data_IF_523068601720
#
_entry.id   IF_523068601720
#
_cell.length_a   1.000
_cell.length_b   1.000
_cell.length_c   1.000
_cell.angle_alpha   90.00
_cell.angle_beta   90.00
_cell.angle_gamma   90.00
#
_symmetry.space_group_name_H-M   'P 1'
#
loop_
_entity.id
_entity.type
_entity.pdbx_description
1 polymer ?
2 non-polymer ?
3 water ?
#
# COMPACT_ATOMS: atom_id res chain seq x y z
N UNK A 1 -1.32 -0.13 -5.89
CA UNK A 1 -0.82 1.20 -6.34
C UNK A 1 0.41 1.05 -7.23
N UNK A 2 0.77 2.13 -7.91
CA UNK A 2 1.95 2.12 -8.78
C UNK A 2 3.26 2.08 -7.99
N UNK A 3 4.32 1.66 -8.66
CA UNK A 3 5.67 1.57 -8.10
C UNK A 3 6.58 1.62 -9.33
N UNK A 4 6.42 2.70 -10.10
CA UNK A 4 7.16 2.86 -11.35
C UNK A 4 8.65 3.10 -11.32
N UNK A 5 9.14 3.77 -10.30
CA UNK A 5 10.58 4.03 -10.18
C UNK A 5 11.07 3.59 -8.82
N UNK A 6 12.27 3.06 -8.79
CA UNK A 6 12.87 2.56 -7.58
C UNK A 6 13.06 3.62 -6.49
N UNK A 7 13.57 4.78 -6.85
CA UNK A 7 13.83 5.82 -5.85
C UNK A 7 13.18 7.18 -6.08
N UNK A 8 12.08 7.20 -6.82
CA UNK A 8 11.36 8.45 -7.10
C UNK A 8 9.86 8.28 -6.82
N UNK A 9 9.24 9.32 -6.28
CA UNK A 9 7.81 9.29 -5.96
C UNK A 9 6.90 9.60 -7.14
N UNK A 10 7.43 10.28 -8.15
CA UNK A 10 6.66 10.66 -9.32
C UNK A 10 5.56 9.68 -9.74
N UNK A 11 5.96 8.47 -10.09
CA UNK A 11 4.99 7.44 -10.48
C UNK A 11 5.13 6.21 -9.60
N UNK A 12 5.39 6.45 -8.32
CA UNK A 12 5.53 5.38 -7.35
C UNK A 12 4.69 5.74 -6.12
N UNK A 13 3.40 5.42 -6.19
CA UNK A 13 2.48 5.69 -5.09
C UNK A 13 2.89 4.95 -3.81
N UNK A 14 3.46 3.75 -3.97
CA UNK A 14 3.88 2.99 -2.80
C UNK A 14 4.95 3.70 -1.97
N UNK A 15 5.96 4.22 -2.65
CA UNK A 15 7.04 4.93 -1.96
C UNK A 15 6.50 6.19 -1.32
N UNK A 16 5.62 6.88 -2.04
CA UNK A 16 5.00 8.10 -1.55
C UNK A 16 4.28 7.81 -0.23
N UNK A 17 3.49 6.74 -0.23
CA UNK A 17 2.74 6.35 0.98
C UNK A 17 3.68 6.12 2.17
N UNK A 18 4.77 5.39 1.94
CA UNK A 18 5.72 5.10 3.01
C UNK A 18 6.43 6.36 3.49
N UNK A 19 6.82 7.24 2.57
CA UNK A 19 7.52 8.47 2.95
C UNK A 19 6.60 9.37 3.78
N UNK A 20 5.31 9.38 3.44
CA UNK A 20 4.36 10.19 4.20
C UNK A 20 4.13 9.58 5.59
N UNK A 21 4.18 8.26 5.68
CA UNK A 21 4.01 7.57 6.95
C UNK A 21 5.19 7.90 7.87
N UNK A 22 6.38 7.95 7.28
CA UNK A 22 7.59 8.26 8.02
C UNK A 22 7.51 9.71 8.51
N UNK A 23 6.96 10.60 7.68
CA UNK A 23 6.79 12.00 8.08
C UNK A 23 5.86 12.10 9.29
N UNK A 24 4.87 11.22 9.37
CA UNK A 24 3.94 11.23 10.51
C UNK A 24 4.72 10.87 11.77
N UNK A 25 5.61 9.88 11.68
CA UNK A 25 6.43 9.47 12.81
C UNK A 25 7.33 10.63 13.25
N UNK A 26 7.89 11.36 12.29
CA UNK A 26 8.76 12.49 12.58
C UNK A 26 7.99 13.63 13.27
N UNK A 27 6.74 13.83 12.87
CA UNK A 27 5.93 14.88 13.46
C UNK A 27 5.50 14.55 14.90
N UNK A 28 5.46 13.28 15.23
CA UNK A 28 5.07 12.88 16.58
C UNK A 28 6.22 13.06 17.57
N UNK A 29 6.01 13.88 18.59
CA UNK A 29 7.04 14.15 19.58
C UNK A 29 6.67 13.62 20.97
N UNK A 30 5.60 12.84 21.04
CA UNK A 30 5.16 12.30 22.32
C UNK A 30 5.49 10.84 22.56
N UNK A 31 5.46 10.02 21.52
CA UNK A 31 5.74 8.60 21.72
C UNK A 31 6.71 7.97 20.75
N UNK A 32 7.10 8.70 19.70
CA UNK A 32 8.03 8.13 18.72
C UNK A 32 9.49 8.45 19.01
N UNK A 33 10.32 7.41 19.08
CA UNK A 33 11.77 7.60 19.28
C UNK A 33 12.27 7.95 17.87
N UNK A 34 12.71 9.18 17.68
CA UNK A 34 13.17 9.62 16.37
C UNK A 34 14.36 8.86 15.79
N UNK A 35 15.06 8.09 16.61
CA UNK A 35 16.20 7.32 16.09
C UNK A 35 15.69 6.24 15.15
N UNK A 36 14.39 5.93 15.26
CA UNK A 36 13.78 4.93 14.40
C UNK A 36 13.68 5.48 12.98
N UNK A 37 13.31 6.75 12.87
CA UNK A 37 13.22 7.39 11.56
C UNK A 37 14.63 7.53 10.99
N UNK A 38 15.59 7.77 11.87
CA UNK A 38 16.97 7.90 11.43
C UNK A 38 17.45 6.57 10.81
N UNK A 39 17.05 5.45 11.42
CA UNK A 39 17.46 4.15 10.89
C UNK A 39 16.81 3.85 9.54
N UNK A 40 15.54 4.22 9.38
CA UNK A 40 14.84 4.01 8.12
C UNK A 40 15.55 4.79 7.01
N UNK A 41 16.01 6.00 7.34
CA UNK A 41 16.71 6.84 6.37
C UNK A 41 18.11 6.33 6.08
N UNK A 42 18.77 5.78 7.10
CA UNK A 42 20.11 5.24 6.93
C UNK A 42 20.10 4.09 5.92
N UNK A 43 19.08 3.25 6.01
CA UNK A 43 18.97 2.11 5.10
C UNK A 43 17.85 2.31 4.08
N UNK A 44 17.67 3.56 3.65
CA UNK A 44 16.63 3.90 2.69
C UNK A 44 16.76 3.24 1.32
N UNK A 45 17.99 3.08 0.83
CA UNK A 45 18.18 2.45 -0.47
C UNK A 45 17.56 1.04 -0.46
N UNK A 46 17.82 0.30 0.60
CA UNK A 46 17.31 -1.06 0.76
C UNK A 46 15.80 -1.07 0.95
N UNK A 47 15.30 -0.14 1.76
CA UNK A 47 13.87 -0.03 2.01
C UNK A 47 13.14 0.22 0.69
N UNK A 48 13.64 1.16 -0.11
CA UNK A 48 13.04 1.46 -1.40
C UNK A 48 13.18 0.31 -2.40
N UNK A 49 14.30 -0.40 -2.36
CA UNK A 49 14.50 -1.55 -3.25
C UNK A 49 13.38 -2.58 -2.99
N UNK A 50 13.07 -2.78 -1.71
CA UNK A 50 12.04 -3.72 -1.34
C UNK A 50 10.66 -3.28 -1.78
N UNK A 51 10.36 -1.99 -1.59
CA UNK A 51 9.08 -1.43 -1.99
C UNK A 51 8.85 -1.61 -3.50
N UNK A 52 9.92 -1.44 -4.27
CA UNK A 52 9.88 -1.55 -5.74
C UNK A 52 9.87 -2.99 -6.24
N UNK A 53 10.71 -3.84 -5.64
CA UNK A 53 10.83 -5.24 -6.04
C UNK A 53 9.52 -6.03 -6.09
N UNK A 54 8.59 -5.72 -5.17
CA UNK A 54 7.33 -6.43 -5.11
C UNK A 54 6.57 -6.50 -6.44
N UNK A 55 6.60 -5.42 -7.22
CA UNK A 55 5.90 -5.38 -8.51
C UNK A 55 6.80 -5.67 -9.72
N UNK A 56 8.06 -5.97 -9.48
CA UNK A 56 9.00 -6.18 -10.58
C UNK A 56 9.62 -7.56 -10.79
N UNK A 57 9.68 -8.39 -9.74
CA UNK A 57 10.31 -9.69 -9.89
C UNK A 57 9.72 -10.80 -9.04
N UNK A 58 10.13 -12.03 -9.36
CA UNK A 58 9.67 -13.20 -8.62
C UNK A 58 10.48 -13.28 -7.32
N UNK A 59 9.92 -13.90 -6.28
CA UNK A 59 8.59 -14.53 -6.26
C UNK A 59 7.48 -13.50 -5.96
N UNK A 60 7.89 -12.29 -5.63
CA UNK A 60 6.99 -11.22 -5.25
C UNK A 60 5.84 -10.90 -6.20
N UNK A 61 6.08 -10.89 -7.51
CA UNK A 61 4.99 -10.55 -8.43
C UNK A 61 4.32 -11.74 -9.13
N UNK A 62 4.63 -12.94 -8.63
CA UNK A 62 4.03 -14.17 -9.13
C UNK A 62 3.90 -14.30 -10.65
N UNK A 63 5.04 -14.33 -11.34
CA UNK A 63 5.05 -14.47 -12.80
C UNK A 63 4.16 -13.45 -13.50
N UNK A 64 4.24 -12.20 -13.06
CA UNK A 64 3.45 -11.11 -13.62
C UNK A 64 1.94 -11.26 -13.46
N UNK A 65 1.49 -12.00 -12.45
CA UNK A 65 0.05 -12.12 -12.22
C UNK A 65 -0.32 -11.29 -10.99
N UNK A 66 0.69 -10.96 -10.18
CA UNK A 66 0.53 -10.15 -8.96
C UNK A 66 -0.51 -10.68 -7.99
N UNK A 67 -0.73 -11.99 -8.01
CA UNK A 67 -1.72 -12.61 -7.12
C UNK A 67 -1.51 -12.31 -5.63
N UNK A 68 -0.26 -12.31 -5.17
CA UNK A 68 0.01 -12.06 -3.75
C UNK A 68 -0.24 -10.61 -3.33
N UNK A 69 -0.60 -9.77 -4.29
CA UNK A 69 -0.85 -8.36 -4.03
C UNK A 69 -2.33 -8.05 -3.76
N UNK A 70 -3.15 -9.11 -3.72
CA UNK A 70 -4.58 -8.95 -3.46
C UNK A 70 -4.99 -9.74 -2.21
N UNK A 71 -6.08 -9.31 -1.56
CA UNK A 71 -6.59 -9.98 -0.37
C UNK A 71 -7.99 -9.45 -0.04
N UNK A 72 -8.99 -10.32 -0.16
CA UNK A 72 -10.38 -9.97 0.16
C UNK A 72 -10.60 -10.45 1.59
N UNK A 73 -10.83 -9.52 2.53
CA UNK A 73 -11.04 -9.88 3.94
C UNK A 73 -12.25 -10.75 4.25
N UNK A 74 -13.24 -10.78 3.36
CA UNK A 74 -14.44 -11.58 3.61
C UNK A 74 -14.26 -13.07 3.34
N UNK A 75 -13.43 -13.43 2.36
CA UNK A 75 -13.18 -14.84 2.09
C UNK A 75 -11.71 -15.19 2.31
N UNK A 76 -10.90 -14.16 2.53
CA UNK A 76 -9.47 -14.34 2.78
C UNK A 76 -8.65 -14.86 1.59
N UNK A 77 -9.10 -14.57 0.38
CA UNK A 77 -8.43 -15.05 -0.83
C UNK A 77 -8.03 -13.96 -1.81
N UNK A 78 -7.14 -14.32 -2.75
CA UNK A 78 -6.72 -13.40 -3.81
C UNK A 78 -7.59 -13.78 -5.03
N UNK A 79 -7.34 -13.18 -6.19
CA UNK A 79 -8.18 -13.45 -7.36
C UNK A 79 -7.94 -14.72 -8.14
N UNK A 80 -6.85 -15.41 -7.83
CA UNK A 80 -6.53 -16.68 -8.50
C UNK A 80 -6.71 -17.78 -7.45
N UNK A 81 -7.55 -18.78 -7.75
CA UNK A 81 -7.81 -19.90 -6.84
C UNK A 81 -6.51 -20.54 -6.33
N UNK A 82 -6.44 -20.77 -5.02
CA UNK A 82 -5.30 -21.42 -4.37
C UNK A 82 -3.99 -20.67 -4.27
N UNK A 83 -3.94 -19.43 -4.79
CA UNK A 83 -2.71 -18.67 -4.73
C UNK A 83 -2.53 -17.93 -3.39
N UNK A 84 -1.28 -17.62 -3.07
CA UNK A 84 -0.95 -16.90 -1.84
C UNK A 84 -1.50 -15.48 -1.91
N UNK A 85 -1.97 -14.96 -0.78
CA UNK A 85 -2.53 -13.61 -0.76
C UNK A 85 -1.67 -12.60 0.01
N UNK A 86 -2.12 -11.35 0.02
CA UNK A 86 -1.38 -10.26 0.65
C UNK A 86 -1.23 -10.28 2.17
N UNK A 87 -2.18 -10.88 2.88
CA UNK A 87 -2.08 -10.91 4.34
C UNK A 87 -0.93 -11.81 4.79
N UNK A 88 -0.94 -13.05 4.33
CA UNK A 88 0.11 -13.99 4.71
C UNK A 88 1.48 -13.56 4.15
N UNK A 89 1.48 -12.98 2.95
CA UNK A 89 2.72 -12.54 2.32
C UNK A 89 3.30 -11.31 3.03
N UNK A 90 2.45 -10.33 3.33
CA UNK A 90 2.93 -9.14 4.01
C UNK A 90 3.49 -9.51 5.39
N UNK A 91 2.81 -10.40 6.10
CA UNK A 91 3.26 -10.81 7.43
C UNK A 91 4.58 -11.57 7.35
N UNK A 92 4.72 -12.39 6.31
CA UNK A 92 5.94 -13.16 6.10
C UNK A 92 7.17 -12.26 6.07
N UNK A 93 7.12 -11.20 5.29
CA UNK A 93 8.26 -10.29 5.18
C UNK A 93 8.44 -9.40 6.41
N UNK A 94 7.35 -9.20 7.15
CA UNK A 94 7.39 -8.40 8.37
C UNK A 94 8.26 -9.16 9.39
N UNK A 95 8.06 -10.48 9.44
CA UNK A 95 8.82 -11.32 10.36
C UNK A 95 10.25 -11.57 9.92
N UNK A 96 10.46 -11.81 8.63
CA UNK A 96 11.81 -12.03 8.12
C UNK A 96 12.63 -10.76 8.37
N UNK A 97 12.00 -9.62 8.16
CA UNK A 97 12.67 -8.34 8.38
C UNK A 97 13.10 -8.20 9.85
N UNK A 98 12.17 -8.49 10.74
CA UNK A 98 12.44 -8.41 12.16
C UNK A 98 13.52 -9.35 12.66
N UNK A 99 13.53 -10.58 12.14
CA UNK A 99 14.54 -11.55 12.56
C UNK A 99 15.92 -11.07 12.10
N UNK A 100 15.98 -10.51 10.89
CA UNK A 100 17.24 -10.00 10.37
C UNK A 100 17.71 -8.81 11.20
N UNK A 101 16.77 -7.97 11.59
CA UNK A 101 17.07 -6.78 12.40
C UNK A 101 17.70 -7.16 13.72
N UNK A 102 17.17 -8.19 14.37
CA UNK A 102 17.71 -8.65 15.64
C UNK A 102 19.09 -9.28 15.45
N UNK A 103 19.32 -9.85 14.27
CA UNK A 103 20.59 -10.49 13.96
C UNK A 103 21.61 -9.47 13.44
N UNK A 104 21.20 -8.21 13.38
CA UNK A 104 22.08 -7.12 12.93
C UNK A 104 22.38 -7.10 11.43
N UNK A 105 21.53 -7.75 10.63
CA UNK A 105 21.71 -7.73 9.18
C UNK A 105 20.74 -6.66 8.68
N UNK A 106 21.19 -5.41 8.72
CA UNK A 106 20.37 -4.27 8.34
C UNK A 106 19.88 -4.18 6.89
N UNK A 107 20.75 -4.49 5.93
CA UNK A 107 20.33 -4.42 4.54
C UNK A 107 19.20 -5.43 4.26
N UNK A 108 19.35 -6.62 4.82
CA UNK A 108 18.36 -7.67 4.67
C UNK A 108 17.08 -7.24 5.38
N UNK A 109 17.23 -6.71 6.58
CA UNK A 109 16.10 -6.28 7.41
C UNK A 109 15.20 -5.24 6.74
N UNK A 110 15.80 -4.14 6.28
CA UNK A 110 15.01 -3.08 5.67
C UNK A 110 14.53 -3.36 4.26
N UNK A 111 15.18 -4.30 3.58
CA UNK A 111 14.72 -4.70 2.24
C UNK A 111 13.40 -5.45 2.46
N UNK A 112 13.41 -6.40 3.40
CA UNK A 112 12.21 -7.16 3.70
C UNK A 112 11.12 -6.28 4.30
N UNK A 113 11.49 -5.26 5.06
CA UNK A 113 10.50 -4.37 5.64
C UNK A 113 9.80 -3.63 4.50
N UNK A 114 10.60 -3.18 3.52
CA UNK A 114 10.04 -2.48 2.37
C UNK A 114 9.01 -3.33 1.65
N UNK A 115 9.31 -4.62 1.48
CA UNK A 115 8.38 -5.53 0.82
C UNK A 115 7.08 -5.61 1.63
N UNK A 116 7.23 -5.77 2.95
CA UNK A 116 6.06 -5.86 3.83
C UNK A 116 5.19 -4.62 3.74
N UNK A 117 5.83 -3.44 3.75
CA UNK A 117 5.10 -2.19 3.66
C UNK A 117 4.37 -2.11 2.33
N UNK A 118 4.95 -2.69 1.29
CA UNK A 118 4.33 -2.67 -0.04
C UNK A 118 3.01 -3.43 0.00
N UNK A 119 3.03 -4.63 0.56
CA UNK A 119 1.82 -5.44 0.64
C UNK A 119 0.76 -4.78 1.51
N UNK A 120 1.17 -4.17 2.61
CA UNK A 120 0.21 -3.46 3.48
C UNK A 120 -0.39 -2.32 2.65
N UNK A 121 0.45 -1.64 1.89
CA UNK A 121 -0.04 -0.55 1.06
C UNK A 121 -1.06 -1.02 0.04
N UNK A 122 -0.80 -2.16 -0.59
CA UNK A 122 -1.72 -2.68 -1.59
C UNK A 122 -3.13 -2.95 -1.07
N UNK A 123 -3.26 -3.55 0.12
CA UNK A 123 -4.60 -3.83 0.63
C UNK A 123 -5.38 -2.55 0.95
N UNK A 124 -4.69 -1.41 0.91
CA UNK A 124 -5.35 -0.13 1.16
C UNK A 124 -5.96 0.40 -0.14
N UNK A 125 -5.64 -0.25 -1.26
CA UNK A 125 -6.17 0.11 -2.57
C UNK A 125 -7.44 -0.75 -2.66
N UNK A 126 -8.64 -0.12 -2.67
CA UNK A 126 -9.90 -0.86 -2.74
C UNK A 126 -9.98 -2.00 -3.75
N UNK A 127 -9.47 -1.77 -4.96
CA UNK A 127 -9.51 -2.81 -5.99
C UNK A 127 -8.74 -4.06 -5.56
N UNK A 128 -7.64 -3.86 -4.84
CA UNK A 128 -6.82 -4.99 -4.37
C UNK A 128 -7.48 -5.73 -3.21
N UNK A 129 -8.36 -5.05 -2.48
CA UNK A 129 -9.05 -5.66 -1.36
C UNK A 129 -10.35 -6.31 -1.81
N UNK A 130 -10.68 -6.15 -3.10
CA UNK A 130 -11.92 -6.70 -3.66
C UNK A 130 -11.68 -7.56 -4.89
N UNK A 131 -10.41 -7.86 -5.18
CA UNK A 131 -10.07 -8.67 -6.34
C UNK A 131 -10.57 -8.14 -7.68
N UNK A 132 -10.42 -6.83 -7.87
CA UNK A 132 -10.80 -6.16 -9.11
C UNK A 132 -9.47 -5.92 -9.82
N UNK A 133 -9.21 -6.69 -10.88
CA UNK A 133 -7.97 -6.59 -11.64
C UNK A 133 -8.15 -5.76 -12.90
N UNK A 134 -7.07 -5.63 -13.68
CA UNK A 134 -7.12 -4.87 -14.92
C UNK A 134 -7.90 -5.65 -15.98
N UNK A 135 -8.25 -6.89 -15.65
CA UNK A 135 -9.00 -7.73 -16.58
C UNK A 135 -10.48 -7.72 -16.17
N UNK A 136 -10.75 -7.21 -14.98
CA UNK A 136 -12.12 -7.11 -14.47
C UNK A 136 -12.89 -6.05 -15.25
N UNK A 137 -14.20 -6.25 -15.37
CA UNK A 137 -15.06 -5.34 -16.11
C UNK A 137 -15.29 -4.01 -15.38
N UNK A 138 -14.99 -2.87 -16.03
CA UNK A 138 -14.46 -2.74 -17.40
C UNK A 138 -12.94 -2.92 -17.45
N UNK A 139 -12.48 -3.80 -18.33
CA UNK A 139 -11.05 -4.05 -18.44
C UNK A 139 -10.27 -2.79 -18.84
N UNK A 140 -9.13 -2.58 -18.16
CA UNK A 140 -8.30 -1.42 -18.42
C UNK A 140 -8.47 -0.33 -17.37
N UNK A 141 -9.58 -0.40 -16.63
CA UNK A 141 -9.89 0.59 -15.60
C UNK A 141 -8.90 0.57 -14.43
N UNK A 142 -8.50 -0.62 -14.00
CA UNK A 142 -7.55 -0.76 -12.89
C UNK A 142 -6.24 -0.03 -13.17
N UNK A 143 -5.64 -0.28 -14.33
CA UNK A 143 -4.38 0.38 -14.66
C UNK A 143 -4.55 1.89 -14.86
N UNK A 144 -5.63 2.30 -15.53
CA UNK A 144 -5.84 3.73 -15.75
C UNK A 144 -6.07 4.45 -14.44
N UNK A 145 -6.77 3.80 -13.51
CA UNK A 145 -7.02 4.41 -12.20
C UNK A 145 -5.72 4.63 -11.41
N UNK A 146 -4.88 3.62 -11.34
CA UNK A 146 -3.64 3.74 -10.58
C UNK A 146 -2.67 4.74 -11.18
N UNK A 147 -2.72 4.92 -12.50
CA UNK A 147 -1.85 5.91 -13.15
C UNK A 147 -2.39 7.30 -12.81
N UNK A 148 -3.72 7.43 -12.78
CA UNK A 148 -4.36 8.70 -12.45
C UNK A 148 -4.02 9.12 -11.01
N UNK A 149 -4.00 8.15 -10.10
CA UNK A 149 -3.69 8.43 -8.70
C UNK A 149 -2.38 9.19 -8.57
N UNK A 150 -1.37 8.79 -9.35
CA UNK A 150 -0.08 9.46 -9.27
C UNK A 150 -0.16 10.95 -9.59
N UNK A 151 -1.11 11.36 -10.43
CA UNK A 151 -1.25 12.76 -10.81
C UNK A 151 -1.85 13.64 -9.73
N UNK A 152 -2.52 13.04 -8.74
CA UNK A 152 -3.16 13.81 -7.66
C UNK A 152 -2.78 13.44 -6.23
N UNK A 153 -2.04 12.36 -6.05
CA UNK A 153 -1.68 11.91 -4.70
C UNK A 153 -1.04 12.94 -3.77
N UNK A 154 -0.14 13.76 -4.31
CA UNK A 154 0.55 14.74 -3.47
C UNK A 154 -0.37 15.78 -2.84
N UNK A 155 -1.65 15.78 -3.21
CA UNK A 155 -2.61 16.74 -2.66
C UNK A 155 -3.30 16.18 -1.42
N UNK A 156 -2.94 14.97 -1.02
CA UNK A 156 -3.57 14.33 0.13
C UNK A 156 -2.61 13.84 1.21
N UNK A 157 -1.64 14.68 1.55
CA UNK A 157 -0.69 14.32 2.59
C UNK A 157 -1.27 14.54 3.98
N UNK A 158 -0.96 13.63 4.90
CA UNK A 158 -1.40 13.76 6.29
C UNK A 158 -0.36 14.68 6.90
N UNK A 159 -0.79 15.79 7.49
CA UNK A 159 0.16 16.74 8.06
C UNK A 159 0.26 16.81 9.58
N UNK A 160 -0.17 15.77 10.28
CA UNK A 160 -0.08 15.75 11.74
C UNK A 160 0.71 14.51 12.18
N UNK A 161 0.90 14.34 13.48
CA UNK A 161 1.67 13.19 13.95
C UNK A 161 0.77 12.09 14.51
N UNK A 162 -0.46 12.05 14.01
CA UNK A 162 -1.43 11.06 14.49
C UNK A 162 -1.53 9.81 13.64
N UNK A 163 -0.56 8.92 13.81
CA UNK A 163 -0.62 7.66 13.08
C UNK A 163 -1.54 6.77 13.90
N UNK A 164 -1.91 5.61 13.36
CA UNK A 164 -2.77 4.71 14.13
C UNK A 164 -1.89 3.84 15.01
N UNK A 165 -1.43 4.43 16.11
CA UNK A 165 -0.57 3.72 17.06
C UNK A 165 -1.34 2.60 17.72
N UNK A 166 -0.75 1.41 17.75
CA UNK A 166 -1.38 0.23 18.34
C UNK A 166 -2.81 0.03 17.83
N UNK A 167 -3.00 0.24 16.53
CA UNK A 167 -4.30 0.10 15.89
C UNK A 167 -4.87 -1.29 16.09
N UNK A 168 -4.02 -2.30 15.91
CA UNK A 168 -4.42 -3.70 16.09
C UNK A 168 -3.44 -4.35 17.04
N UNK A 169 -3.56 -5.66 17.22
CA UNK A 169 -2.67 -6.37 18.12
C UNK A 169 -1.22 -6.38 17.68
N UNK A 170 -0.45 -7.32 18.22
CA UNK A 170 0.96 -7.46 17.87
C UNK A 170 1.17 -8.26 16.59
N UNK A 171 0.11 -8.88 16.10
CA UNK A 171 0.21 -9.69 14.89
C UNK A 171 0.03 -8.84 13.63
N UNK A 172 1.06 -8.80 12.75
CA UNK A 172 0.95 -7.99 11.54
C UNK A 172 -0.24 -8.39 10.65
N UNK A 173 -0.61 -9.67 10.68
CA UNK A 173 -1.75 -10.12 9.86
C UNK A 173 -3.01 -9.37 10.24
N UNK A 174 -3.14 -9.03 11.52
CA UNK A 174 -4.30 -8.32 12.02
C UNK A 174 -4.34 -6.90 11.43
N UNK A 175 -3.17 -6.32 11.23
CA UNK A 175 -3.10 -4.98 10.66
C UNK A 175 -3.43 -5.01 9.17
N UNK A 176 -2.90 -6.00 8.45
CA UNK A 176 -3.17 -6.11 7.02
C UNK A 176 -4.64 -6.42 6.79
N UNK A 177 -5.20 -7.33 7.58
CA UNK A 177 -6.61 -7.68 7.46
C UNK A 177 -7.47 -6.45 7.75
N UNK A 178 -7.15 -5.77 8.85
CA UNK A 178 -7.90 -4.58 9.23
C UNK A 178 -7.91 -3.50 8.17
N UNK A 179 -6.77 -3.31 7.51
CA UNK A 179 -6.66 -2.31 6.46
C UNK A 179 -7.51 -2.74 5.27
N UNK A 180 -7.49 -4.03 4.94
CA UNK A 180 -8.28 -4.55 3.82
C UNK A 180 -9.77 -4.37 4.07
N UNK A 181 -10.20 -4.56 5.32
CA UNK A 181 -11.61 -4.39 5.67
C UNK A 181 -12.10 -2.99 5.34
N UNK A 182 -11.37 -1.98 5.78
CA UNK A 182 -11.74 -0.59 5.53
C UNK A 182 -11.70 -0.28 4.04
N UNK A 183 -10.64 -0.74 3.37
CA UNK A 183 -10.51 -0.50 1.94
C UNK A 183 -11.68 -1.08 1.14
N UNK A 184 -12.10 -2.29 1.50
CA UNK A 184 -13.23 -2.93 0.79
C UNK A 184 -14.53 -2.18 1.03
N UNK A 185 -14.71 -1.67 2.25
CA UNK A 185 -15.92 -0.92 2.57
C UNK A 185 -15.97 0.30 1.65
N UNK A 186 -14.81 0.81 1.27
CA UNK A 186 -14.72 1.99 0.41
C UNK A 186 -14.71 1.70 -1.09
N UNK A 187 -14.73 0.43 -1.45
CA UNK A 187 -14.71 0.01 -2.85
C UNK A 187 -15.72 0.69 -3.78
N UNK A 188 -16.98 0.74 -3.36
CA UNK A 188 -18.03 1.34 -4.18
C UNK A 188 -17.83 2.83 -4.46
N UNK A 189 -16.83 3.43 -3.82
CA UNK A 189 -16.57 4.84 -4.05
C UNK A 189 -15.65 5.00 -5.25
N UNK A 190 -15.13 3.88 -5.74
CA UNK A 190 -14.22 3.86 -6.88
C UNK A 190 -14.84 3.10 -8.05
N UNK A 191 -15.37 1.91 -7.76
CA UNK A 191 -15.99 1.07 -8.78
C UNK A 191 -17.50 0.94 -8.60
N UNK A 192 -18.24 1.48 -9.56
CA UNK A 192 -19.70 1.43 -9.56
C UNK A 192 -20.22 1.63 -10.98
N UNK A 193 -21.53 1.47 -11.18
CA UNK A 193 -22.10 1.62 -12.51
C UNK A 193 -21.77 2.94 -13.18
N UNK A 194 -21.68 4.01 -12.39
CA UNK A 194 -21.37 5.32 -12.93
C UNK A 194 -19.94 5.41 -13.46
N UNK A 195 -18.96 5.07 -12.63
CA UNK A 195 -17.58 5.13 -13.08
C UNK A 195 -17.34 4.15 -14.23
N UNK A 196 -18.08 3.04 -14.23
CA UNK A 196 -17.94 2.04 -15.29
C UNK A 196 -18.41 2.62 -16.63
N UNK A 197 -19.61 3.18 -16.65
CA UNK A 197 -20.17 3.75 -17.87
C UNK A 197 -19.33 4.89 -18.41
N UNK A 198 -18.86 5.76 -17.51
CA UNK A 198 -18.06 6.89 -17.93
C UNK A 198 -16.70 6.48 -18.45
N UNK A 199 -16.08 5.48 -17.81
CA UNK A 199 -14.78 5.01 -18.26
C UNK A 199 -14.87 4.51 -19.70
N UNK A 200 -15.92 3.72 -19.97
CA UNK A 200 -16.12 3.18 -21.31
C UNK A 200 -16.35 4.30 -22.33
N UNK A 201 -17.16 5.29 -21.95
CA UNK A 201 -17.44 6.41 -22.83
C UNK A 201 -16.23 7.29 -23.05
N UNK A 202 -15.28 7.26 -22.11
CA UNK A 202 -14.08 8.07 -22.23
C UNK A 202 -13.27 7.63 -23.45
N UNK A 203 -13.54 6.42 -23.92
CA UNK A 203 -12.84 5.88 -25.09
C UNK A 203 -12.93 6.81 -26.29
N UNK A 204 -14.08 7.47 -26.43
CA UNK A 204 -14.31 8.38 -27.54
C UNK A 204 -14.73 9.78 -27.10
N UNK A 205 -14.69 10.04 -25.79
CA UNK A 205 -15.09 11.35 -25.27
C UNK A 205 -14.18 11.86 -24.17
N UNK A 206 -13.54 13.00 -24.41
CA UNK A 206 -12.65 13.61 -23.43
C UNK A 206 -13.43 14.04 -22.20
N UNK A 207 -14.68 14.43 -22.40
CA UNK A 207 -15.54 14.87 -21.31
C UNK A 207 -15.72 13.77 -20.27
N UNK A 208 -15.92 12.54 -20.74
CA UNK A 208 -16.11 11.42 -19.84
C UNK A 208 -14.80 10.95 -19.22
N UNK A 209 -13.69 11.26 -19.89
CA UNK A 209 -12.38 10.90 -19.34
C UNK A 209 -12.18 11.71 -18.07
N UNK A 210 -12.53 13.00 -18.13
CA UNK A 210 -12.39 13.88 -16.98
C UNK A 210 -13.47 13.59 -15.94
N UNK A 211 -14.62 13.10 -16.40
CA UNK A 211 -15.74 12.81 -15.51
C UNK A 211 -15.48 11.67 -14.53
N UNK A 212 -14.95 10.54 -14.99
CA UNK A 212 -14.70 9.45 -14.06
C UNK A 212 -13.55 9.79 -13.12
N UNK A 213 -12.58 10.56 -13.62
CA UNK A 213 -11.45 10.94 -12.79
C UNK A 213 -11.91 11.81 -11.62
N UNK A 214 -12.79 12.77 -11.90
CA UNK A 214 -13.31 13.64 -10.85
C UNK A 214 -14.10 12.82 -9.83
N UNK A 215 -14.93 11.93 -10.33
CA UNK A 215 -15.78 11.09 -9.49
C UNK A 215 -15.04 10.25 -8.45
N UNK A 216 -13.90 9.68 -8.83
CA UNK A 216 -13.14 8.84 -7.90
C UNK A 216 -12.14 9.58 -7.02
N UNK A 217 -11.99 10.89 -7.21
CA UNK A 217 -11.03 11.67 -6.43
C UNK A 217 -11.26 11.75 -4.92
N UNK A 218 -12.51 12.04 -4.47
CA UNK A 218 -12.71 12.11 -3.01
C UNK A 218 -12.33 10.83 -2.28
N UNK A 219 -12.81 9.68 -2.74
CA UNK A 219 -12.48 8.42 -2.09
C UNK A 219 -11.00 8.08 -2.21
N UNK A 220 -10.38 8.50 -3.31
CA UNK A 220 -8.95 8.25 -3.50
C UNK A 220 -8.20 8.98 -2.38
N UNK A 221 -8.66 10.20 -2.07
CA UNK A 221 -8.03 10.97 -1.02
C UNK A 221 -8.14 10.27 0.32
N UNK A 222 -9.33 9.73 0.61
CA UNK A 222 -9.55 9.03 1.87
C UNK A 222 -8.63 7.83 2.00
N UNK A 223 -8.57 7.02 0.94
CA UNK A 223 -7.74 5.83 0.93
C UNK A 223 -6.25 6.13 1.13
N UNK A 224 -5.77 7.18 0.48
CA UNK A 224 -4.36 7.56 0.61
C UNK A 224 -4.05 8.02 2.03
N UNK A 225 -4.95 8.79 2.63
CA UNK A 225 -4.73 9.26 3.98
C UNK A 225 -4.81 8.15 5.00
N UNK A 226 -5.76 7.23 4.86
CA UNK A 226 -5.86 6.11 5.78
C UNK A 226 -4.60 5.25 5.64
N UNK A 227 -4.14 5.07 4.41
CA UNK A 227 -2.94 4.27 4.14
C UNK A 227 -1.73 4.81 4.89
N UNK A 228 -1.60 6.13 4.92
CA UNK A 228 -0.49 6.78 5.61
C UNK A 228 -0.53 6.52 7.12
N UNK A 229 -1.69 6.75 7.73
CA UNK A 229 -1.85 6.56 9.17
C UNK A 229 -1.65 5.12 9.60
N UNK A 230 -2.17 4.17 8.82
CA UNK A 230 -2.03 2.76 9.13
C UNK A 230 -0.56 2.33 9.00
N UNK A 231 0.08 2.76 7.92
CA UNK A 231 1.49 2.42 7.68
C UNK A 231 2.39 2.96 8.80
N UNK A 232 2.12 4.17 9.26
CA UNK A 232 2.90 4.75 10.34
C UNK A 232 2.79 3.87 11.59
N UNK A 233 1.56 3.47 11.94
CA UNK A 233 1.36 2.62 13.11
C UNK A 233 2.03 1.26 12.97
N UNK A 234 2.02 0.74 11.75
CA UNK A 234 2.63 -0.56 11.42
C UNK A 234 4.15 -0.51 11.62
N UNK A 235 4.78 0.57 11.16
CA UNK A 235 6.23 0.72 11.31
C UNK A 235 6.57 0.80 12.81
N UNK A 236 5.77 1.56 13.55
CA UNK A 236 5.99 1.72 14.99
C UNK A 236 5.91 0.34 15.66
N UNK A 237 4.94 -0.46 15.26
CA UNK A 237 4.78 -1.81 15.81
C UNK A 237 6.03 -2.65 15.55
N UNK A 238 6.59 -2.53 14.35
CA UNK A 238 7.77 -3.29 13.96
C UNK A 238 8.94 -3.00 14.89
N UNK A 239 9.22 -1.72 15.13
CA UNK A 239 10.31 -1.34 16.02
C UNK A 239 10.02 -1.75 17.47
N UNK A 240 8.77 -1.56 17.91
CA UNK A 240 8.38 -1.94 19.27
C UNK A 240 8.61 -3.43 19.47
N UNK A 241 8.39 -4.20 18.41
CA UNK A 241 8.54 -5.64 18.45
C UNK A 241 9.98 -6.16 18.38
N UNK A 242 10.73 -5.66 17.39
CA UNK A 242 12.10 -6.11 17.16
C UNK A 242 13.22 -5.17 17.60
N UNK A 243 12.87 -3.92 17.89
CA UNK A 243 13.87 -2.94 18.29
C UNK A 243 14.58 -3.26 19.60
N UNK A 244 15.61 -4.10 19.50
CA UNK A 244 16.42 -4.51 20.66
C UNK A 244 15.58 -4.60 21.94
X LIG B 1 1.85 -4.48 -5.59
X LIG C 1 -2.98 -2.50 -8.76
X LIG D 1 0.44 -1.50 -5.67
#
# INVERSE_FOLDING_TARGET
WSAGDKHKEGVNSHLWIVNRAIDIMSRNTTLVKQDRVAQLNEWRTELENGIYAADYENPYYDNSTFASHFYDPDNGKTYIPFAKQAKETGAKYFKLAGESYKNKDMKQAFFYLGLSLHYLGDVNQPMHAANFTNLSYPQGFHSKYENFVDTIKDNYKVTDGNGYWNWKGTNPEEWIHGAAVVAKQDYSGIVNDNTKDWFVKAAVSQEYADKWRAEVTPMTGKRLMDAQRVTAGYIQLWFDTYGDR
ZN ZN
ZN ZN
ZN ZN
#
